data_IF_242859233784
#
_entry.id   IF_242859233784
#
_cell.length_a   1.000
_cell.length_b   1.000
_cell.length_c   1.000
_cell.angle_alpha   90.00
_cell.angle_beta   90.00
_cell.angle_gamma   90.00
#
_symmetry.space_group_name_H-M   'P 1'
#
loop_
_entity.id
_entity.type
_entity.pdbx_description
1 polymer ?
#
# COMPACT_ATOMS: atom_id res chain seq x y z
N UNK A 1 39.35 12.55 -2.24
CA UNK A 1 38.78 13.04 -1.19
C UNK A 1 38.25 11.91 -0.15
N UNK A 2 38.48 11.54 0.79
CA UNK A 2 37.47 10.95 1.72
C UNK A 2 36.17 11.47 2.21
N UNK A 3 35.15 10.72 2.66
CA UNK A 3 34.10 11.02 2.31
C UNK A 3 34.01 11.31 4.32
N UNK A 4 34.22 12.51 4.61
CA UNK A 4 33.98 12.93 5.81
C UNK A 4 32.61 12.86 6.58
N UNK A 5 31.10 12.87 5.64
CA UNK A 5 30.24 13.03 6.47
C UNK A 5 29.88 11.70 6.59
N UNK A 6 30.67 10.04 6.83
CA UNK A 6 30.07 8.88 6.80
C UNK A 6 30.88 8.44 8.18
N UNK A 7 32.02 9.75 8.58
CA UNK A 7 32.43 9.52 9.95
C UNK A 7 31.48 9.52 10.51
N UNK A 8 30.66 10.78 10.72
CA UNK A 8 29.87 11.34 11.64
C UNK A 8 28.56 10.33 12.26
N UNK A 9 28.15 9.33 11.15
CA UNK A 9 27.47 8.71 10.99
C UNK A 9 27.68 7.15 11.84
N UNK A 10 29.23 7.22 12.35
CA UNK A 10 29.88 5.92 13.37
C UNK A 10 29.43 4.72 12.13
N UNK A 11 29.46 4.96 10.75
CA UNK A 11 28.71 3.41 9.99
C UNK A 11 29.77 3.08 9.04
N UNK A 12 30.35 1.95 8.94
CA UNK A 12 30.98 1.33 7.41
C UNK A 12 30.06 1.28 6.70
N UNK A 13 30.37 1.45 5.33
CA UNK A 13 29.48 1.09 4.17
C UNK A 13 29.96 0.14 3.04
N UNK A 14 31.36 -0.09 3.28
CA UNK A 14 31.94 -0.92 2.30
C UNK A 14 33.04 -1.45 3.16
N UNK A 15 33.08 -2.85 3.10
CA UNK A 15 34.55 -3.79 3.43
C UNK A 15 34.79 -4.02 2.16
N UNK A 16 36.01 -3.94 2.29
CA UNK A 16 37.55 -4.22 1.20
C UNK A 16 37.85 -5.94 1.59
N UNK A 17 37.01 -6.61 0.69
CA UNK A 17 38.01 -8.01 0.93
C UNK A 17 39.31 -8.09 -0.52
N UNK A 18 40.14 -9.35 -0.60
CA UNK A 18 41.13 -9.84 -2.03
C UNK A 18 39.66 -9.80 -2.85
N UNK A 19 38.55 -9.70 -3.20
CA UNK A 19 37.91 -10.54 -4.18
C UNK A 19 37.07 -8.85 -4.39
N UNK A 20 37.53 -7.76 -3.48
CA UNK A 20 37.06 -6.75 -4.23
C UNK A 20 35.75 -5.92 -2.81
N UNK A 21 35.32 -5.36 -3.44
CA UNK A 21 34.24 -4.27 -2.20
C UNK A 21 33.01 -4.62 -2.21
N UNK A 22 32.68 -5.03 -0.89
CA UNK A 22 31.42 -5.77 -0.60
C UNK A 22 30.77 -4.59 0.26
N UNK A 23 29.32 -4.32 -0.03
CA UNK A 23 28.41 -3.73 0.97
C UNK A 23 28.76 -4.45 2.59
N UNK A 24 28.50 -3.42 3.69
CA UNK A 24 28.16 -4.17 5.03
C UNK A 24 26.31 -4.24 5.04
N UNK A 25 26.02 -5.09 6.15
CA UNK A 25 24.59 -4.86 6.23
C UNK A 25 24.07 -3.06 6.80
N UNK A 26 25.20 -2.49 7.43
CA UNK A 26 24.53 -1.16 7.68
C UNK A 26 24.63 -0.19 6.67
N UNK A 27 25.40 -0.64 5.07
CA UNK A 27 25.59 0.38 4.11
C UNK A 27 24.60 -0.59 3.26
N UNK A 28 24.15 -1.30 3.24
CA UNK A 28 22.54 -1.61 2.82
C UNK A 28 21.71 -0.95 3.32
N UNK A 29 21.54 -0.98 4.08
CA UNK A 29 20.63 -0.05 5.09
C UNK A 29 20.44 1.22 4.28
N UNK A 30 21.45 2.08 4.81
CA UNK A 30 22.28 3.38 4.48
C UNK A 30 21.70 4.22 2.89
N UNK A 31 22.26 2.76 2.27
CA UNK A 31 21.82 3.13 1.06
C UNK A 31 20.22 2.89 0.21
N UNK A 32 19.32 2.12 1.09
CA UNK A 32 18.16 2.21 1.12
C UNK A 32 17.51 3.56 0.98
N UNK A 33 17.98 4.12 1.84
CA UNK A 33 17.39 5.39 2.72
C UNK A 33 18.23 6.70 2.07
N UNK A 34 19.25 6.33 1.39
CA UNK A 34 19.92 7.23 0.38
C UNK A 34 19.12 7.22 -1.00
N UNK A 35 18.76 6.27 -1.10
CA UNK A 35 17.85 5.97 -3.02
C UNK A 35 16.49 7.04 -2.55
N UNK A 36 15.78 6.97 -1.78
CA UNK A 36 14.67 7.30 -1.00
C UNK A 36 14.94 8.51 -1.24
N UNK A 37 15.75 9.33 -0.69
CA UNK A 37 16.30 10.72 -0.65
C UNK A 37 16.51 11.33 -2.31
N UNK A 38 17.15 10.03 -2.96
CA UNK A 38 17.47 10.71 -4.63
C UNK A 38 16.41 11.19 -5.20
N UNK A 39 15.88 9.70 -4.88
CA UNK A 39 14.34 9.75 -5.65
C UNK A 39 13.43 10.90 -5.29
N UNK A 40 13.10 10.95 -4.32
CA UNK A 40 12.20 12.18 -3.32
C UNK A 40 13.05 13.72 -4.22
N UNK A 41 14.37 14.15 -4.23
CA UNK A 41 14.62 15.04 -5.20
C UNK A 41 15.24 14.94 -6.17
N UNK A 42 14.57 13.61 -6.78
CA UNK A 42 14.46 14.55 -8.34
C UNK A 42 13.04 14.42 -8.52
N UNK A 43 11.85 13.52 -8.07
CA UNK A 43 10.20 14.27 -7.80
C UNK A 43 10.19 15.70 -7.72
N UNK A 44 11.17 16.44 -6.71
CA UNK A 44 10.83 17.33 -6.60
C UNK A 44 11.83 18.60 -7.62
N UNK A 45 12.70 17.95 -8.13
CA UNK A 45 13.44 18.64 -9.45
C UNK A 45 12.93 18.66 -10.39
N UNK A 46 12.33 17.56 -11.31
CA UNK A 46 11.04 17.03 -12.07
C UNK A 46 9.87 18.49 -11.91
N UNK A 47 9.57 18.48 -10.55
CA UNK A 47 8.13 19.48 -10.48
C UNK A 47 8.42 21.03 -10.57
N UNK A 48 9.56 20.89 -10.34
CA UNK A 48 9.85 22.40 -10.27
C UNK A 48 10.85 23.14 -11.06
N UNK A 49 11.60 22.42 -11.85
CA UNK A 49 12.82 23.00 -12.80
C UNK A 49 11.91 22.78 -14.43
N UNK A 50 11.19 21.82 -14.19
CA UNK A 50 10.63 21.81 -15.87
C UNK A 50 8.92 22.17 -15.75
N UNK A 51 9.11 23.50 -16.77
CA UNK A 51 7.64 24.11 -16.80
C UNK A 51 7.12 23.75 -17.90
N UNK A 52 6.78 22.50 -18.48
CA UNK A 52 6.04 21.76 -19.37
C UNK A 52 5.10 21.08 -18.70
N UNK A 53 5.79 20.39 -17.51
CA UNK A 53 4.98 19.70 -16.64
C UNK A 53 4.36 20.26 -15.49
N UNK A 54 3.26 21.39 -15.65
CA UNK A 54 2.50 22.08 -14.81
C UNK A 54 1.44 20.65 -14.82
N UNK A 55 1.26 19.87 -14.54
CA UNK A 55 0.41 18.45 -14.54
C UNK A 55 0.31 18.48 -12.64
N UNK A 56 -0.63 18.81 -12.03
CA UNK A 56 -1.60 18.82 -10.87
C UNK A 56 -1.28 16.71 -10.90
N UNK A 57 -0.26 16.07 -9.65
CA UNK A 57 -0.24 15.00 -9.80
C UNK A 57 -1.35 14.78 -8.64
N UNK A 58 -2.48 13.82 -8.80
CA UNK A 58 -3.09 13.32 -7.81
C UNK A 58 -3.43 11.56 -8.03
N UNK A 59 -2.78 11.25 -6.58
CA UNK A 59 -2.78 9.85 -6.64
C UNK A 59 -3.92 9.40 -5.73
N UNK A 60 -4.34 7.64 -5.68
CA UNK A 60 -4.75 6.99 -4.63
C UNK A 60 -4.16 6.04 -4.78
N UNK A 61 -4.10 5.30 -3.11
CA UNK A 61 -3.66 3.89 -2.92
C UNK A 61 -4.76 2.98 -2.35
N UNK A 62 -4.85 2.30 -2.63
CA UNK A 62 -6.15 1.54 -2.29
C UNK A 62 -5.66 -0.21 -2.25
N UNK A 63 -6.66 -0.88 -1.31
CA UNK A 63 -6.65 -2.34 -1.18
C UNK A 63 -7.67 -2.70 -2.79
N UNK A 64 -7.77 -4.19 -3.11
CA UNK A 64 -7.94 -4.56 -4.80
C UNK A 64 -9.63 -4.02 -4.13
N UNK A 65 -10.07 -3.19 -4.80
CA UNK A 65 -11.40 -2.75 -4.51
C UNK A 65 -12.09 -2.49 -5.81
N UNK A 66 -13.30 -3.29 -6.08
CA UNK A 66 -13.43 -2.46 -8.03
C UNK A 66 -14.49 -1.50 -7.71
N UNK A 67 -14.95 -1.02 -7.19
CA UNK A 67 -15.27 0.21 -6.79
C UNK A 67 -14.16 1.34 -6.64
N UNK A 68 -13.15 1.57 -6.31
CA UNK A 68 -12.22 1.81 -6.24
C UNK A 68 -11.75 2.44 -7.36
N UNK A 69 -11.36 1.21 -8.64
CA UNK A 69 -11.14 1.08 -10.08
C UNK A 69 -12.18 2.12 -10.70
N UNK A 70 -13.40 1.63 -10.47
CA UNK A 70 -14.95 2.18 -11.04
C UNK A 70 -14.86 3.60 -10.83
N UNK A 71 -14.41 4.40 -9.65
CA UNK A 71 -14.63 5.58 -9.63
C UNK A 71 -13.02 6.65 -10.08
N UNK A 72 -12.40 5.67 -10.03
CA UNK A 72 -11.03 6.44 -10.49
C UNK A 72 -11.47 6.68 -12.19
N UNK A 73 -11.74 5.60 -12.50
CA UNK A 73 -11.98 5.32 -13.99
C UNK A 73 -13.23 6.50 -14.76
N UNK A 74 -13.92 6.92 -13.41
CA UNK A 74 -14.97 8.18 -13.53
C UNK A 74 -14.51 9.26 -13.51
N UNK A 75 -13.66 9.48 -12.45
CA UNK A 75 -12.69 10.56 -12.38
C UNK A 75 -12.03 10.99 -13.52
N UNK A 76 -10.80 10.21 -13.94
CA UNK A 76 -10.42 10.26 -15.43
C UNK A 76 -11.38 10.51 -16.50
N UNK A 77 -12.49 10.29 -16.77
CA UNK A 77 -13.49 10.98 -17.67
C UNK A 77 -13.55 12.17 -17.91
N UNK A 78 -13.42 12.76 -15.64
CA UNK A 78 -14.23 14.20 -16.10
C UNK A 78 -13.11 15.10 -15.66
N UNK A 79 -11.88 14.50 -15.86
CA UNK A 79 -10.81 15.08 -15.79
C UNK A 79 -10.00 15.86 -16.79
N UNK A 80 -9.86 17.19 -17.16
CA UNK A 80 -8.91 17.29 -17.87
C UNK A 80 -7.41 17.05 -18.10
N UNK A 81 -7.00 15.93 -19.06
CA UNK A 81 -6.30 14.85 -18.77
C UNK A 81 -4.64 15.66 -19.69
N UNK A 82 -5.16 16.89 -19.62
CA UNK A 82 -3.71 18.15 -20.00
C UNK A 82 -3.00 18.49 -18.75
N UNK A 83 -4.11 18.80 -17.49
CA UNK A 83 -3.62 19.47 -16.47
C UNK A 83 -3.16 18.32 -15.25
N UNK A 84 -3.59 17.49 -15.19
CA UNK A 84 -3.30 16.41 -14.15
C UNK A 84 -3.03 14.76 -14.85
N UNK A 85 -2.32 14.19 -14.09
CA UNK A 85 -1.49 13.26 -13.94
C UNK A 85 -1.83 12.32 -11.98
N UNK A 86 -2.77 11.47 -13.21
CA UNK A 86 -3.41 10.30 -12.07
C UNK A 86 -3.09 9.02 -12.19
N UNK A 87 -2.64 8.73 -11.04
CA UNK A 87 -1.90 7.59 -10.55
C UNK A 87 -3.26 6.06 -9.28
N UNK A 88 -3.33 5.25 -9.78
CA UNK A 88 -3.82 4.28 -8.71
C UNK A 88 -3.17 3.60 -8.25
N UNK A 89 -3.04 2.99 -7.21
CA UNK A 89 -1.74 2.07 -6.91
C UNK A 89 -2.92 1.26 -5.83
N UNK A 90 -2.93 -0.29 -6.35
CA UNK A 90 -3.79 -1.42 -5.96
C UNK A 90 -2.47 -1.95 -4.94
N UNK A 91 -2.42 -1.94 -3.58
CA UNK A 91 -1.76 -2.31 -2.64
C UNK A 91 -2.04 -2.70 -1.28
N UNK A 92 -0.98 -2.97 -0.34
CA UNK A 92 -1.46 -3.86 0.81
C UNK A 92 -1.81 -2.60 1.80
N UNK A 93 -2.42 -3.29 3.01
CA UNK A 93 -2.77 -2.24 3.90
C UNK A 93 -2.23 -1.50 4.49
N UNK A 94 -0.99 -1.96 5.24
CA UNK A 94 0.29 -1.24 5.10
C UNK A 94 0.95 -0.31 4.81
N UNK A 95 0.70 -0.77 3.54
CA UNK A 95 1.80 0.16 1.78
C UNK A 95 0.71 1.43 1.86
N UNK A 96 -0.73 1.13 2.40
CA UNK A 96 -1.16 2.12 1.60
C UNK A 96 -1.36 3.61 2.91
N UNK A 97 -1.16 3.19 3.85
CA UNK A 97 -0.75 4.12 4.94
C UNK A 97 0.59 4.80 5.03
N UNK A 98 1.53 3.67 4.37
CA UNK A 98 2.96 4.72 4.24
C UNK A 98 2.59 5.47 3.06
N UNK A 99 2.40 5.05 2.19
CA UNK A 99 1.95 5.64 0.69
C UNK A 99 1.19 7.69 1.34
N UNK A 100 -0.18 7.33 1.62
CA UNK A 100 -0.60 8.22 2.37
C UNK A 100 0.48 8.99 3.62
N UNK A 101 1.01 8.56 4.05
CA UNK A 101 2.07 9.40 5.15
C UNK A 101 3.55 9.72 4.51
N UNK A 102 3.79 9.26 3.58
CA UNK A 102 4.88 9.74 2.80
C UNK A 102 4.63 10.58 1.20
N UNK A 103 3.69 10.81 1.81
CA UNK A 103 2.98 12.12 0.44
C UNK A 103 3.04 11.31 -0.97
N UNK A 104 3.12 10.11 -1.41
CA UNK A 104 3.20 9.22 -2.19
C UNK A 104 1.66 8.91 -3.26
N UNK A 105 0.80 9.29 -2.08
CA UNK A 105 -0.87 9.08 -2.70
C UNK A 105 -1.43 10.15 -1.82
N UNK A 106 -2.69 11.04 -2.49
CA UNK A 106 -3.30 11.98 -1.35
C UNK A 106 -4.13 11.35 -1.11
N UNK A 107 -4.75 10.20 -1.18
CA UNK A 107 -5.74 9.58 -0.63
C UNK A 107 -5.51 8.14 -0.13
N UNK A 108 -6.17 7.10 0.67
CA UNK A 108 -5.88 5.99 1.30
C UNK A 108 -7.44 5.34 1.25
N UNK A 109 -7.46 4.37 0.69
CA UNK A 109 -8.94 3.97 1.09
C UNK A 109 -8.49 1.99 1.59
N UNK A 110 -9.00 2.31 2.72
CA UNK A 110 -9.04 0.89 3.58
C UNK A 110 -10.22 0.35 4.09
N UNK A 111 -10.18 -0.92 4.08
CA UNK A 111 -11.33 -1.58 4.53
C UNK A 111 -11.19 -1.91 6.24
N UNK A 112 -12.18 -1.50 6.99
CA UNK A 112 -12.19 -1.04 8.37
C UNK A 112 -13.34 -2.45 9.06
N UNK A 113 -12.89 -3.04 9.72
CA UNK A 113 -14.22 -3.69 10.73
C UNK A 113 -14.37 -4.11 12.08
N UNK A 114 -14.82 -4.35 12.74
CA UNK A 114 -15.10 -4.06 14.36
C UNK A 114 -13.68 -4.89 14.98
N UNK A 115 -13.26 -5.83 14.15
CA UNK A 115 -11.42 -6.54 14.48
C UNK A 115 -9.72 -5.83 14.15
N UNK A 116 -10.37 -5.17 13.08
CA UNK A 116 -9.01 -4.46 12.87
C UNK A 116 -8.99 -2.86 12.91
N UNK A 117 -10.41 -2.39 13.40
CA UNK A 117 -10.53 -1.02 13.61
C UNK A 117 -9.80 -0.21 14.65
N UNK A 118 -9.78 -1.00 16.14
CA UNK A 118 -8.85 0.03 16.68
C UNK A 118 -7.29 0.07 16.35
N UNK A 119 -6.65 -1.46 15.78
CA UNK A 119 -5.38 -1.66 15.87
C UNK A 119 -4.96 0.01 14.46
N UNK A 120 -6.17 -0.26 13.33
CA UNK A 120 -6.12 0.26 12.14
C UNK A 120 -6.03 2.36 12.59
N UNK A 121 -7.10 2.44 13.15
CA UNK A 121 -7.29 3.94 13.87
C UNK A 121 -6.16 4.07 14.66
N UNK A 122 -5.42 3.26 15.36
CA UNK A 122 -4.26 3.64 16.09
C UNK A 122 -3.27 4.48 14.93
N UNK A 123 -3.25 3.39 14.50
CA UNK A 123 -1.76 3.76 13.09
C UNK A 123 -2.17 4.71 12.11
N UNK A 124 -3.13 5.12 12.03
CA UNK A 124 -3.66 6.33 11.31
C UNK A 124 -3.21 7.53 12.42
N UNK A 125 -3.68 7.60 13.62
CA UNK A 125 -3.79 8.80 14.97
C UNK A 125 -2.31 8.58 14.70
N UNK A 126 -1.34 7.38 15.17
CA UNK A 126 0.22 7.66 15.00
C UNK A 126 1.04 8.35 13.99
N UNK A 127 0.32 8.31 12.39
CA UNK A 127 0.64 9.10 11.83
C UNK A 127 0.16 10.49 11.09
N UNK A 128 -0.62 10.79 11.81
CA UNK A 128 -1.40 12.09 11.61
C UNK A 128 -2.65 11.61 10.52
N UNK A 129 -2.66 10.79 10.54
CA UNK A 129 -3.61 10.94 9.15
C UNK A 129 -5.34 10.62 9.45
N UNK A 130 -6.07 11.58 8.93
CA UNK A 130 -7.52 11.66 8.99
C UNK A 130 -8.32 10.37 8.37
N UNK A 131 -9.27 9.89 9.04
CA UNK A 131 -9.83 8.75 8.25
C UNK A 131 -11.42 9.43 8.38
N UNK A 132 -12.08 9.17 7.11
CA UNK A 132 -13.47 9.46 6.86
C UNK A 132 -14.03 8.37 6.24
N UNK A 133 -15.44 8.16 7.13
CA UNK A 133 -16.36 7.19 6.76
C UNK A 133 -16.85 6.92 5.01
N UNK A 134 -16.80 6.25 4.09
CA UNK A 134 -17.20 6.58 3.20
C UNK A 134 -18.52 5.50 2.78
N UNK A 135 -18.82 4.31 3.14
CA UNK A 135 -19.61 3.74 3.17
C UNK A 135 -19.78 1.99 4.08
N UNK A 136 -20.78 1.88 4.18
CA UNK A 136 -20.64 0.40 5.15
C UNK A 136 -21.19 -0.69 3.73
N UNK A 137 -20.29 -2.26 3.56
CA UNK A 137 -20.90 -2.81 3.12
C UNK A 137 -20.90 -4.45 3.92
N UNK A 138 -21.87 -5.04 3.31
CA UNK A 138 -21.70 -6.68 3.44
C UNK A 138 -20.64 -7.75 2.93
N UNK A 139 -20.20 -8.32 3.08
CA UNK A 139 -19.15 -8.79 2.67
C UNK A 139 -19.80 -10.11 1.99
N UNK A 140 -19.16 -10.25 0.48
CA UNK A 140 -19.86 -11.18 -0.86
C UNK A 140 -18.56 -12.19 -1.20
N UNK A 141 -18.96 -13.37 -1.44
CA UNK A 141 -18.14 -14.69 -1.75
C UNK A 141 -17.81 -14.07 -3.69
N UNK A 142 -16.57 -14.32 -4.46
CA UNK A 142 -16.57 -14.43 -5.47
C UNK A 142 -15.97 -16.20 -5.91
N UNK A 143 -17.19 -16.46 -6.93
CA UNK A 143 -16.88 -17.79 -7.43
C UNK A 143 -17.28 -18.03 -8.66
N UNK A 144 -16.74 -19.11 -9.43
CA UNK A 144 -16.62 -19.28 -10.71
C UNK A 144 -18.70 -19.68 -10.82
N UNK A 145 -19.08 -19.51 -12.09
CA UNK A 145 -20.45 -20.07 -12.50
C UNK A 145 -20.60 -21.21 -12.42
N UNK A 146 -19.58 -21.96 -12.33
CA UNK A 146 -19.37 -23.43 -12.39
C UNK A 146 -19.51 -24.01 -10.99
N UNK A 147 -18.87 -23.41 -9.90
CA UNK A 147 -19.25 -23.85 -8.38
C UNK A 147 -20.56 -23.88 -7.79
N UNK A 148 -20.57 -25.25 -7.14
CA UNK A 148 -21.74 -24.90 -6.39
C UNK A 148 -22.55 -24.28 -5.95
N UNK A 149 -21.46 -23.47 -5.01
CA UNK A 149 -22.35 -22.23 -4.15
C UNK A 149 -22.54 -20.70 -5.33
N UNK A 150 -22.21 -20.93 -6.30
CA UNK A 150 -22.78 -19.83 -7.21
C UNK A 150 -24.80 -20.09 -7.44
N UNK A 151 -24.96 -21.45 -7.22
CA UNK A 151 -26.80 -21.57 -7.23
C UNK A 151 -27.31 -20.64 -5.93
N UNK A 152 -26.46 -20.67 -4.65
CA UNK A 152 -27.16 -20.43 -3.59
C UNK A 152 -27.16 -18.95 -3.29
N UNK A 153 -28.52 -18.73 -2.56
CA UNK A 153 -29.07 -16.93 -2.66
C UNK A 153 -28.36 -16.79 -1.71
N UNK A 154 -27.82 -17.09 -0.63
CA UNK A 154 -27.02 -16.83 0.48
C UNK A 154 -26.19 -18.35 1.03
N UNK A 155 -24.90 -17.54 1.10
CA UNK A 155 -23.63 -18.73 1.67
C UNK A 155 -23.53 -18.53 2.98
N UNK A 156 -23.40 -19.56 3.74
CA UNK A 156 -23.16 -19.15 5.09
C UNK A 156 -21.79 -19.58 5.71
N UNK A 157 -21.01 -19.24 6.22
CA UNK A 157 -19.50 -19.62 6.56
C UNK A 157 -18.93 -20.86 6.34
N UNK A 158 -20.08 -21.96 6.70
CA UNK A 158 -20.18 -22.74 7.03
C UNK A 158 -20.24 -24.37 5.70
N UNK A 159 -20.64 -23.18 4.37
CA UNK A 159 -20.89 -23.56 3.01
C UNK A 159 -19.14 -23.66 2.05
N UNK A 160 -18.17 -22.96 3.09
CA UNK A 160 -17.05 -22.45 2.68
C UNK A 160 -16.14 -23.41 2.86
N UNK A 161 -16.07 -23.91 3.90
CA UNK A 161 -15.07 -25.05 4.62
C UNK A 161 -14.57 -25.98 3.74
N UNK A 162 -15.14 -26.42 2.93
CA UNK A 162 -15.03 -27.78 2.04
C UNK A 162 -14.37 -26.49 0.72
N UNK A 163 -14.01 -25.93 0.81
CA UNK A 163 -13.55 -24.96 -0.70
C UNK A 163 -12.24 -24.26 0.00
N UNK A 164 -11.38 -24.81 -1.25
CA UNK A 164 -10.09 -23.69 -1.03
C UNK A 164 -10.52 -22.34 -0.71
N UNK A 165 -9.78 -21.98 0.10
CA UNK A 165 -9.73 -19.78 0.64
C UNK A 165 -8.45 -19.37 0.01
N UNK A 166 -8.67 -18.16 -0.88
CA UNK A 166 -7.64 -17.23 -1.41
C UNK A 166 -7.74 -15.95 -0.93
N UNK A 167 -6.39 -15.53 -0.54
CA UNK A 167 -6.85 -14.61 0.34
C UNK A 167 -5.15 -13.59 0.00
N UNK A 168 -5.35 -12.33 -0.31
CA UNK A 168 -4.09 -11.61 -0.65
C UNK A 168 -3.36 -11.11 0.26
N UNK A 169 -1.83 -11.57 -0.08
CA UNK A 169 -0.89 -11.66 0.62
C UNK A 169 -0.41 -10.69 1.39
N UNK A 170 -0.37 -10.05 2.62
CA UNK A 170 0.47 -8.69 2.95
C UNK A 170 1.77 -8.94 3.42
N UNK A 171 2.51 -9.43 2.60
CA UNK A 171 4.19 -9.29 2.54
C UNK A 171 4.76 -9.45 3.75
N UNK A 172 5.81 -8.70 4.34
CA UNK A 172 6.33 -8.22 5.34
C UNK A 172 5.77 -8.05 6.57
N UNK A 173 4.86 -7.37 6.58
CA UNK A 173 4.16 -6.51 7.21
C UNK A 173 2.55 -7.93 7.63
N UNK A 174 2.91 -9.46 7.37
CA UNK A 174 1.91 -9.95 7.60
C UNK A 174 1.04 -9.99 9.15
N UNK A 175 -0.04 -9.42 9.55
CA UNK A 175 -0.31 -9.46 10.31
C UNK A 175 -2.35 -9.63 9.90
N UNK A 176 -2.45 -10.20 11.20
CA UNK A 176 -4.11 -10.50 10.78
C UNK A 176 -5.25 -9.52 10.63
N UNK A 177 -4.64 -8.28 11.33
CA UNK A 177 -5.07 -6.98 11.13
C UNK A 177 -5.39 -6.11 10.01
N UNK A 178 -4.43 -6.21 8.80
CA UNK A 178 -4.33 -6.08 7.79
C UNK A 178 -4.81 -6.78 6.40
N UNK A 179 -4.90 -7.85 7.22
CA UNK A 179 -5.99 -8.74 6.04
C UNK A 179 -7.39 -7.93 5.23
N UNK A 180 -7.89 -8.23 3.90
CA UNK A 180 -8.62 -7.45 3.32
C UNK A 180 -9.90 -8.32 3.47
N UNK A 181 -9.63 -10.03 3.28
CA UNK A 181 -10.53 -10.35 4.01
C UNK A 181 -11.17 -10.85 5.66
N UNK A 182 -12.61 -10.97 5.50
CA UNK A 182 -12.67 -11.16 7.09
C UNK A 182 -12.80 -12.49 7.14
N UNK A 183 -13.13 -13.26 6.40
CA UNK A 183 -12.73 -14.82 6.74
C UNK A 183 -11.97 -15.54 7.29
N UNK A 184 -10.66 -14.58 7.00
CA UNK A 184 -9.55 -15.10 7.58
C UNK A 184 -9.40 -14.93 8.86
N UNK A 185 -10.30 -14.05 9.67
CA UNK A 185 -10.23 -13.83 11.12
C UNK A 185 -11.26 -14.98 11.92
N UNK A 186 -11.86 -15.75 11.52
CA UNK A 186 -12.66 -16.66 11.96
C UNK A 186 -11.73 -18.32 11.74
N UNK A 187 -11.22 -18.54 10.36
CA UNK A 187 -10.70 -19.84 10.54
C UNK A 187 -9.11 -20.15 11.67
N UNK A 188 -8.57 -18.81 12.37
CA UNK A 188 -7.63 -18.95 12.87
C UNK A 188 -7.94 -19.26 14.51
N UNK A 189 -9.24 -19.22 14.76
CA UNK A 189 -9.93 -19.69 16.01
C UNK A 189 -10.17 -21.39 15.99
N UNK A 190 -9.34 -21.54 15.00
CA UNK A 190 -9.61 -23.47 15.35
C UNK A 190 -7.99 -23.62 15.52
#
# INVERSE_FOLDING_TARGET
RRSSDLNEMGIEIFIRNPKGITLTKDGMEFLSYARQVVEQTQLLEERYKNPVANRELFSVSSQHYAFVVNAFVSLLKKSDMEKYELFLRETRTWEIIDDVKNFRSEIGVLFLNSYNRDVLSKMLDDNHLIATHLFTAQPHIFVSKSNPLAKKKLVQLADLEDFPYLSYDQGTHNSFYFSEEILSQEHHKK
#
